data_IF_944750870090
#
_entry.id   IF_944750870090
#
_cell.length_a   1.000
_cell.length_b   1.000
_cell.length_c   1.000
_cell.angle_alpha   90.00
_cell.angle_beta   90.00
_cell.angle_gamma   90.00
#
_symmetry.space_group_name_H-M   'P 1'
#
loop_
_entity.id
_entity.type
_entity.pdbx_description
1 polymer ?
#
# COMPACT_ATOMS: atom_id res chain seq x y z
N UNK A 1 8.27 -3.66 11.45
CA UNK A 1 7.62 -3.07 11.02
C UNK A 1 8.41 -1.33 11.00
N UNK A 2 9.69 -1.80 10.90
CA UNK A 2 10.62 -0.85 10.26
C UNK A 2 10.22 -0.15 9.08
N UNK A 3 10.14 -0.67 8.39
CA UNK A 3 9.38 -0.19 6.70
C UNK A 3 8.48 1.30 6.91
N UNK A 4 7.07 0.76 7.62
CA UNK A 4 6.18 1.22 7.80
C UNK A 4 6.44 2.54 8.62
N UNK A 5 7.48 2.76 9.57
CA UNK A 5 7.79 3.26 10.68
C UNK A 5 8.65 4.60 9.85
N UNK A 6 9.30 4.08 9.27
CA UNK A 6 9.96 4.99 7.77
C UNK A 6 9.14 5.83 7.03
N UNK A 7 8.39 4.91 6.32
CA UNK A 7 7.42 5.49 5.50
C UNK A 7 6.22 6.50 6.33
N UNK A 8 5.91 6.75 7.62
CA UNK A 8 5.23 7.12 8.19
C UNK A 8 6.21 8.57 8.12
N UNK A 9 7.36 8.74 8.52
CA UNK A 9 8.33 9.72 8.82
C UNK A 9 8.41 10.61 8.12
N UNK A 10 8.30 10.41 6.82
CA UNK A 10 8.23 11.02 5.74
C UNK A 10 7.09 11.20 4.93
N UNK A 11 6.16 11.19 5.55
CA UNK A 11 5.15 11.83 4.66
C UNK A 11 4.89 12.67 5.10
N UNK A 12 5.00 12.70 6.46
CA UNK A 12 4.55 14.50 6.53
C UNK A 12 4.16 15.48 6.07
N UNK A 13 3.21 16.31 6.07
CA UNK A 13 3.70 17.82 4.97
C UNK A 13 2.09 17.40 4.00
N UNK A 14 1.63 16.65 3.71
CA UNK A 14 0.90 15.97 2.96
C UNK A 14 -0.49 16.49 3.64
N UNK A 15 -0.96 16.85 2.19
CA UNK A 15 -2.75 17.31 2.07
C UNK A 15 -3.44 16.71 2.94
N UNK A 16 -2.75 15.42 3.84
CA UNK A 16 -3.38 14.57 5.15
C UNK A 16 -3.42 15.41 6.32
N UNK A 17 -2.51 16.02 6.74
CA UNK A 17 -1.54 16.86 7.67
C UNK A 17 -3.03 17.97 7.39
N UNK A 18 -2.84 18.66 6.78
CA UNK A 18 -3.89 19.94 6.94
C UNK A 18 -4.99 19.51 7.35
N UNK A 19 -5.63 18.34 6.54
CA UNK A 19 -7.33 18.22 6.76
C UNK A 19 -7.35 18.08 8.83
N UNK A 20 -6.42 17.66 8.78
CA UNK A 20 -6.61 16.74 9.91
C UNK A 20 -6.76 17.83 11.31
N UNK A 21 -6.06 19.18 11.28
CA UNK A 21 -6.21 20.32 11.83
C UNK A 21 -7.43 20.86 11.55
N UNK A 22 -8.11 20.99 10.35
CA UNK A 22 -9.06 21.35 10.44
C UNK A 22 -10.54 21.10 10.99
N UNK A 23 -10.92 19.70 11.07
CA UNK A 23 -11.92 19.37 11.92
C UNK A 23 -11.28 18.69 13.07
N UNK A 24 -10.67 19.11 14.09
CA UNK A 24 -10.27 18.95 15.11
C UNK A 24 -10.77 16.62 16.16
N UNK A 25 -12.00 16.72 16.22
CA UNK A 25 -12.38 16.19 16.69
C UNK A 25 -12.52 14.84 16.04
N UNK A 26 -13.57 15.31 14.71
CA UNK A 26 -14.17 14.32 14.11
C UNK A 26 -12.90 13.69 13.28
N UNK A 27 -12.14 14.94 12.39
CA UNK A 27 -11.60 14.73 11.39
C UNK A 27 -9.74 13.92 12.27
N UNK A 28 -9.86 13.71 13.35
CA UNK A 28 -8.86 13.51 14.13
C UNK A 28 -8.89 11.75 13.65
N UNK A 29 -10.55 11.79 14.79
CA UNK A 29 -10.31 10.44 14.55
C UNK A 29 -10.48 9.52 13.20
N UNK A 30 -11.04 10.44 12.14
CA UNK A 30 -11.06 9.58 11.27
C UNK A 30 -9.66 9.47 10.61
N UNK A 31 -8.47 10.12 10.97
CA UNK A 31 -7.45 10.05 10.27
C UNK A 31 -6.72 9.65 11.48
N UNK A 32 -6.86 9.07 12.26
CA UNK A 32 -6.49 7.86 13.31
C UNK A 32 -6.73 6.87 12.92
N UNK A 33 -8.11 5.96 12.13
CA UNK A 33 -8.15 5.30 11.43
C UNK A 33 -7.76 5.31 10.26
N UNK A 34 -7.65 5.94 9.24
CA UNK A 34 -7.32 6.14 7.78
C UNK A 34 -5.73 5.81 7.76
N UNK A 35 -5.29 6.95 8.73
CA UNK A 35 -3.77 6.86 8.77
C UNK A 35 -2.63 5.39 8.60
N UNK A 36 -3.30 4.43 9.33
CA UNK A 36 -2.78 3.27 9.15
C UNK A 36 -2.86 2.64 8.05
N UNK A 37 -4.24 2.62 7.99
CA UNK A 37 -4.27 1.89 6.71
C UNK A 37 -3.73 2.58 5.57
N UNK A 38 -3.83 3.68 5.36
CA UNK A 38 -2.78 4.58 4.26
C UNK A 38 -1.66 3.95 4.22
N UNK A 39 -1.15 4.04 5.57
CA UNK A 39 0.31 4.11 5.34
C UNK A 39 0.79 2.14 4.83
N UNK A 40 -0.16 1.30 5.37
CA UNK A 40 -0.08 -0.05 4.68
C UNK A 40 -0.37 -0.03 3.92
N UNK A 41 -1.33 0.51 2.94
CA UNK A 41 -0.97 0.38 1.33
C UNK A 41 0.39 1.08 0.83
N UNK A 42 1.04 2.30 1.11
CA UNK A 42 1.94 2.52 1.13
C UNK A 42 3.14 1.53 1.06
N UNK A 43 3.08 0.98 2.50
CA UNK A 43 4.24 -0.07 2.50
C UNK A 43 4.21 -1.09 1.60
N UNK A 44 3.20 -1.82 1.26
CA UNK A 44 2.68 -2.95 0.14
C UNK A 44 3.16 -2.28 -1.18
N UNK A 45 2.37 -1.09 -1.31
CA UNK A 45 2.87 -0.73 -3.08
C UNK A 45 4.17 -0.57 -3.40
N UNK A 46 5.11 -0.15 -2.13
CA UNK A 46 6.37 0.30 -2.35
C UNK A 46 7.27 -0.82 -2.56
N UNK A 47 7.18 -2.49 -1.29
CA UNK A 47 7.69 -3.17 -1.41
C UNK A 47 7.19 -3.98 -3.15
N UNK A 48 6.36 -3.88 -3.60
CA UNK A 48 5.78 -4.46 -4.92
C UNK A 48 6.47 -3.55 -6.16
N UNK A 49 7.06 -2.01 -5.70
CA UNK A 49 7.37 -1.77 -6.64
C UNK A 49 9.12 -1.99 -6.90
N UNK A 50 9.30 -2.38 -5.84
CA UNK A 50 11.32 -2.29 -5.67
C UNK A 50 11.18 -3.97 -6.29
N UNK A 51 10.13 -4.83 -6.12
CA UNK A 51 10.09 -6.01 -6.72
C UNK A 51 10.47 -5.85 -7.92
N UNK A 52 9.25 -5.14 -8.29
CA UNK A 52 9.18 -4.91 -10.07
C UNK A 52 10.81 -4.20 -11.09
N UNK A 53 10.87 -3.52 -9.82
CA UNK A 53 12.04 -2.91 -10.67
C UNK A 53 13.64 -3.39 -10.68
N UNK A 54 13.34 -4.89 -9.61
CA UNK A 54 14.63 -5.64 -9.60
C UNK A 54 14.08 -6.75 -10.56
N UNK A 55 13.24 -7.04 -11.08
CA UNK A 55 12.87 -7.66 -12.02
C UNK A 55 12.81 -7.31 -13.04
N UNK A 56 12.55 -6.46 -13.71
CA UNK A 56 12.30 -5.28 -14.81
C UNK A 56 13.93 -4.54 -15.27
N UNK A 57 14.45 -4.43 -14.19
CA UNK A 57 15.79 -3.53 -14.78
C UNK A 57 15.30 -2.06 -14.53
N UNK A 58 14.26 -1.62 -13.92
CA UNK A 58 13.74 -0.36 -14.30
C UNK A 58 13.78 0.53 -12.82
N UNK A 59 13.86 1.67 -12.42
CA UNK A 59 14.12 2.31 -11.08
C UNK A 59 13.03 2.02 -10.49
N UNK A 60 12.85 1.42 -9.38
CA UNK A 60 11.98 1.66 -8.49
C UNK A 60 11.23 3.07 -8.58
N UNK A 61 11.64 4.10 -8.28
CA UNK A 61 10.64 5.52 -8.65
C UNK A 61 10.07 5.47 -9.72
N UNK A 62 10.37 5.06 -10.44
CA UNK A 62 9.30 5.07 -11.53
C UNK A 62 8.45 4.16 -11.96
N UNK A 63 8.25 3.55 -11.12
CA UNK A 63 7.22 2.31 -11.21
C UNK A 63 6.28 2.79 -9.86
N UNK A 64 6.84 3.63 -8.92
CA UNK A 64 5.98 4.22 -7.72
C UNK A 64 5.48 5.46 -8.37
N UNK A 65 5.90 5.99 -9.40
CA UNK A 65 5.50 7.19 -9.96
C UNK A 65 4.22 6.96 -10.84
N UNK A 66 4.10 5.60 -11.56
CA UNK A 66 3.17 5.11 -11.95
C UNK A 66 1.91 4.92 -11.35
N UNK A 67 2.71 3.81 -10.39
CA UNK A 67 1.44 3.22 -9.48
C UNK A 67 0.48 4.51 -8.93
N UNK A 68 1.45 5.38 -8.35
CA UNK A 68 0.85 6.53 -7.47
C UNK A 68 -0.06 7.43 -7.83
N UNK A 69 0.29 7.55 -9.17
CA UNK A 69 -0.46 8.56 -10.31
C UNK A 69 -1.99 7.52 -10.13
N UNK A 70 -2.34 6.84 -10.19
CA UNK A 70 -3.15 6.11 -10.38
C UNK A 70 -4.01 5.33 -9.43
N UNK A 71 -3.38 5.66 -8.32
CA UNK A 71 -4.12 4.82 -6.75
C UNK A 71 -4.60 5.80 -5.83
N UNK A 72 -5.78 5.73 -5.16
CA UNK A 72 -5.79 6.24 -3.92
C UNK A 72 -5.61 5.58 -2.84
N UNK A 73 -4.21 5.92 -2.57
CA UNK A 73 -3.81 4.97 -0.71
C UNK A 73 -4.65 5.06 0.18
N UNK A 74 -5.33 5.78 0.32
CA UNK A 74 -6.76 5.59 1.60
C UNK A 74 -7.56 4.73 1.29
N UNK A 75 -8.26 4.48 0.05
CA UNK A 75 -9.09 3.52 -0.34
C UNK A 75 -8.55 1.77 -0.63
N UNK A 76 -7.46 1.98 -1.27
CA UNK A 76 -6.20 0.78 -1.30
C UNK A 76 -6.44 0.05 0.60
N UNK A 77 -5.76 1.27 0.79
CA UNK A 77 -5.70 0.38 2.54
C UNK A 77 -7.14 0.14 3.11
N UNK A 78 -8.05 0.73 2.85
CA UNK A 78 -9.05 0.56 3.54
C UNK A 78 -9.38 -1.04 3.03
N UNK A 79 -9.18 -1.33 1.62
CA UNK A 79 -9.50 -2.24 1.14
C UNK A 79 -8.34 -3.80 1.53
N UNK A 80 -7.33 -3.36 1.58
CA UNK A 80 -6.06 -4.57 2.49
C UNK A 80 -6.82 -4.41 3.56
N UNK A 81 -6.91 -3.62 4.30
CA UNK A 81 -7.61 -4.18 6.05
C UNK A 81 -8.85 -4.60 6.27
N UNK A 82 -9.87 -4.91 4.66
CA UNK A 82 -11.01 -5.33 4.77
C UNK A 82 -10.26 -6.63 4.25
N UNK A 83 -9.50 -7.28 3.56
CA UNK A 83 -9.26 -8.36 2.42
C UNK A 83 -8.26 -9.41 3.23
N UNK A 84 -7.69 -8.18 3.87
CA UNK A 84 -6.63 -9.24 4.72
C UNK A 84 -6.47 -9.17 6.51
N UNK A 85 -6.75 -10.76 6.40
CA UNK A 85 -6.96 -10.77 7.68
C UNK A 85 -6.04 -10.74 8.72
N UNK A 86 -6.12 -10.37 9.72
CA UNK A 86 -4.71 -9.75 10.53
C UNK A 86 -3.94 -10.88 10.72
N UNK A 87 -4.66 -12.40 11.11
CA UNK A 87 -3.99 -13.54 11.65
C UNK A 87 -3.33 -13.83 10.45
N UNK A 88 -3.81 -13.57 9.23
CA UNK A 88 -2.83 -14.43 8.04
C UNK A 88 -1.44 -12.86 7.62
N UNK A 89 -1.70 -12.03 8.07
CA UNK A 89 -0.89 -10.74 8.20
C UNK A 89 0.77 -11.01 9.09
N UNK A 90 0.12 -11.38 10.26
CA UNK A 90 1.31 -11.81 11.35
C UNK A 90 1.44 -13.24 10.95
N UNK A 91 0.82 -14.10 10.34
CA UNK A 91 1.64 -15.31 9.99
C UNK A 91 2.87 -15.31 9.28
N UNK A 92 2.39 -14.37 7.88
CA UNK A 92 2.90 -14.07 6.59
C UNK A 92 4.50 -13.01 7.20
N UNK A 93 4.23 -12.61 8.14
CA UNK A 93 5.59 -11.23 8.89
C UNK A 93 6.46 -12.60 9.68
N UNK A 94 5.76 -13.63 10.27
CA UNK A 94 6.65 -14.76 11.27
C UNK A 94 7.51 -15.49 10.17
N UNK A 95 7.10 -15.35 8.82
CA UNK A 95 7.91 -16.30 7.95
C UNK A 95 7.44 -17.38 7.12
N UNK A 96 5.98 -17.32 7.77
CA UNK A 96 5.16 -19.04 7.02
C UNK A 96 4.76 -18.68 5.66
N UNK A 97 5.63 -19.54 5.15
CA UNK A 97 5.73 -19.25 3.72
C UNK A 97 4.28 -19.82 2.82
N UNK A 98 3.58 -20.10 3.45
CA UNK A 98 1.78 -20.50 2.69
C UNK A 98 1.04 -19.36 3.12
N UNK A 99 0.87 -18.84 4.44
CA UNK A 99 0.66 -17.33 4.79
C UNK A 99 1.50 -16.49 3.43
N UNK A 100 2.63 -16.70 3.26
CA UNK A 100 2.90 -15.15 2.60
C UNK A 100 2.56 -15.32 1.07
N UNK A 101 2.60 -16.39 1.08
CA UNK A 101 1.89 -17.22 -0.68
C UNK A 101 0.72 -16.26 -0.51
N UNK A 102 -0.11 -16.55 0.32
CA UNK A 102 -1.61 -15.72 0.46
C UNK A 102 -1.65 -14.90 0.68
N UNK A 103 -0.78 -14.65 1.23
CA UNK A 103 -0.60 -12.58 1.22
C UNK A 103 -0.33 -11.71 0.41
N UNK A 104 0.44 -12.89 -0.60
CA UNK A 104 0.97 -12.14 -1.52
C UNK A 104 -0.24 -11.83 -3.00
N UNK A 105 -0.27 -13.04 -2.55
CA UNK A 105 -1.83 -13.03 -3.80
C UNK A 105 -2.88 -12.02 -3.64
N UNK A 106 -3.31 -11.90 -2.42
CA UNK A 106 -4.29 -10.71 -1.97
C UNK A 106 -3.82 -9.30 -2.31
N UNK A 107 -2.41 -9.22 -1.67
CA UNK A 107 -2.19 -8.00 -2.18
C UNK A 107 -2.05 -7.63 -3.82
N UNK A 108 -1.37 -8.68 -4.41
CA UNK A 108 -1.51 -8.23 -5.28
C UNK A 108 -3.04 -8.31 -6.78
N UNK A 109 -3.65 -8.99 -6.26
CA UNK A 109 -4.75 -8.57 -6.73
C UNK A 109 -5.37 -7.90 -6.81
N UNK A 110 -5.26 -7.42 -5.27
CA UNK A 110 -6.26 -5.93 -5.09
C UNK A 110 -5.13 -4.38 -5.68
N UNK A 111 -4.21 -5.07 -5.83
CA UNK A 111 -3.40 -3.94 -6.26
C UNK A 111 -3.82 -3.61 -8.01
N UNK A 112 -4.18 -4.89 -8.67
CA UNK A 112 -4.26 -4.95 -9.91
C UNK A 112 -5.55 -4.52 -10.21
N UNK A 113 -6.55 -4.42 -9.26
CA UNK A 113 -7.93 -4.16 -9.29
C UNK A 113 -8.02 -2.65 -9.26
N UNK A 114 -7.08 -2.43 -8.43
CA UNK A 114 -7.25 -0.68 -8.00
C UNK A 114 -6.46 -0.14 -9.42
N UNK A 115 -5.40 -0.75 -9.79
CA UNK A 115 -4.64 -0.01 -10.56
C UNK A 115 -5.83 0.10 -12.02
N UNK A 116 -6.51 -1.02 -12.12
CA UNK A 116 -7.32 -1.29 -13.70
C UNK A 116 -8.56 0.08 -12.91
N UNK A 117 -9.08 0.00 -12.35
CA UNK A 117 -10.31 1.21 -11.71
C UNK A 117 -9.46 2.39 -12.11
N UNK A 118 -8.54 2.59 -12.04
CA UNK A 118 -8.23 4.08 -12.11
C UNK A 118 -7.17 4.44 -13.47
N UNK A 119 -7.24 3.35 -14.25
CA UNK A 119 -6.56 3.41 -15.45
C UNK A 119 -5.13 3.47 -15.60
N UNK A 120 -4.66 3.03 -14.55
CA UNK A 120 -3.01 2.77 -14.13
C UNK A 120 -2.60 1.48 -15.45
N UNK A 121 -1.42 1.34 -15.11
CA UNK A 121 -1.13 0.04 -15.72
C UNK A 121 -0.36 -0.82 -15.20
N UNK A 122 -1.68 -2.23 -15.88
CA UNK A 122 -1.78 -3.14 -14.67
C UNK A 122 -0.31 -4.34 -15.23
N UNK A 123 0.47 -3.58 -16.76
CA UNK A 123 1.06 -4.58 -17.45
C UNK A 123 2.29 -4.50 -16.60
N UNK A 124 2.46 -3.83 -15.22
CA UNK A 124 3.57 -4.05 -14.89
C UNK A 124 4.00 -5.28 -13.97
N UNK A 125 2.43 -5.98 -13.70
CA UNK A 125 2.11 -6.64 -12.75
C UNK A 125 1.85 -7.71 -12.76
N UNK A 126 2.02 -8.19 -14.43
CA UNK A 126 1.92 -9.21 -15.27
C UNK A 126 3.06 -10.31 -14.99
N UNK A 127 4.57 -10.18 -15.12
CA UNK A 127 5.23 -11.24 -14.47
C UNK A 127 5.36 -11.30 -13.02
N UNK A 128 4.79 -10.53 -12.13
CA UNK A 128 5.10 -10.66 -10.65
C UNK A 128 4.67 -12.41 -10.50
N UNK A 129 5.33 -12.89 -9.86
CA UNK A 129 5.25 -14.62 -9.48
C UNK A 129 3.56 -14.26 -8.50
#
# INVERSE_FOLDING_TARGET
>A
MCLFSRLFGSRKGRKGEVHRKEALGRAALLATRRGPSRLLAEGIVRTHCQTIAATRGIPADEVWAEFSAHLDMDELGAIYASTIPEELGQRAETGDPEARREYVAIVTSELRDALDRHGGDTSLLADAP
#
